data_IF_046290295433
#
_entry.id   IF_046290295433
#
_cell.length_a   1.000
_cell.length_b   1.000
_cell.length_c   1.000
_cell.angle_alpha   90.00
_cell.angle_beta   90.00
_cell.angle_gamma   90.00
#
_symmetry.space_group_name_H-M   'P 1'
#
loop_
_entity.id
_entity.type
_entity.pdbx_description
1 polymer ?
#
# COMPACT_ATOMS: atom_id res chain seq x y z
N UNK A 1 18.32 -65.44 -5.71
CA UNK A 1 18.84 -64.63 -6.99
C UNK A 1 18.20 -63.64 -7.37
N UNK A 2 19.03 -62.58 -7.14
CA UNK A 2 18.23 -61.03 -7.42
C UNK A 2 18.78 -60.48 -8.91
N UNK A 3 17.77 -60.36 -10.05
CA UNK A 3 18.10 -59.97 -11.12
C UNK A 3 17.90 -58.15 -10.83
N UNK A 4 18.70 -57.60 -11.47
CA UNK A 4 18.03 -56.15 -11.28
C UNK A 4 18.43 -55.47 -12.89
N UNK A 5 17.09 -55.02 -13.12
CA UNK A 5 17.21 -54.63 -14.36
C UNK A 5 17.96 -52.89 -14.70
N UNK A 6 18.44 -53.20 -15.86
CA UNK A 6 19.36 -52.42 -16.67
C UNK A 6 18.86 -51.28 -16.28
N UNK A 7 20.04 -50.17 -16.66
CA UNK A 7 19.87 -48.58 -16.71
C UNK A 7 20.07 -47.97 -17.70
N UNK A 8 18.98 -47.82 -18.90
CA UNK A 8 19.61 -47.28 -19.70
C UNK A 8 20.08 -45.94 -19.89
N UNK A 9 21.01 -45.20 -20.62
CA UNK A 9 21.40 -43.87 -20.62
C UNK A 9 20.82 -42.97 -20.82
N UNK A 10 20.37 -42.08 -20.26
CA UNK A 10 19.26 -40.59 -20.63
C UNK A 10 20.01 -40.04 -21.89
N UNK A 11 20.07 -40.09 -23.15
CA UNK A 11 20.59 -39.03 -24.41
C UNK A 11 20.10 -37.88 -24.04
N UNK A 12 21.03 -37.05 -23.54
CA UNK A 12 20.42 -35.37 -23.39
C UNK A 12 20.37 -34.91 -24.91
N UNK A 13 19.57 -34.42 -25.30
CA UNK A 13 19.28 -34.05 -26.81
C UNK A 13 19.60 -33.42 -26.96
N UNK A 14 20.64 -32.76 -27.25
CA UNK A 14 21.51 -31.25 -27.31
C UNK A 14 20.78 -30.49 -28.66
N UNK A 15 20.18 -30.20 -28.72
CA UNK A 15 18.67 -29.43 -29.93
C UNK A 15 17.42 -29.00 -29.27
N UNK A 16 17.87 -27.81 -28.42
CA UNK A 16 17.09 -26.78 -28.15
C UNK A 16 17.36 -25.27 -27.69
N UNK A 17 18.33 -24.67 -28.08
CA UNK A 17 18.57 -23.21 -28.07
C UNK A 17 18.94 -22.80 -29.38
N UNK A 18 18.68 -22.26 -29.70
CA UNK A 18 18.15 -21.06 -29.94
C UNK A 18 16.38 -20.16 -30.04
N UNK A 19 16.30 -19.81 -28.45
CA UNK A 19 15.12 -18.58 -28.64
C UNK A 19 15.63 -17.78 -27.84
N UNK A 20 16.86 -17.25 -28.33
CA UNK A 20 17.45 -16.08 -27.33
C UNK A 20 17.59 -15.41 -28.17
N UNK A 21 16.53 -14.06 -28.28
CA UNK A 21 17.18 -13.07 -29.68
C UNK A 21 15.81 -12.68 -30.49
N UNK A 22 14.71 -12.46 -29.59
CA UNK A 22 13.68 -11.39 -30.38
C UNK A 22 12.75 -10.49 -29.22
N UNK A 23 13.40 -9.90 -28.46
CA UNK A 23 12.75 -8.86 -27.63
C UNK A 23 13.45 -7.40 -27.72
N UNK A 24 14.40 -6.81 -27.85
CA UNK A 24 14.96 -5.92 -28.00
C UNK A 24 14.38 -4.87 -29.17
N UNK A 25 13.79 -3.90 -29.18
CA UNK A 25 13.75 -2.68 -30.28
C UNK A 25 11.92 -2.77 -30.32
N UNK A 26 10.91 -2.76 -29.15
CA UNK A 26 9.76 -1.71 -29.66
C UNK A 26 10.40 -0.46 -28.76
N UNK A 27 11.10 0.46 -29.90
CA UNK A 27 11.06 2.30 -29.62
C UNK A 27 9.58 2.42 -30.63
N UNK A 28 8.95 3.25 -30.18
CA UNK A 28 7.56 4.10 -30.55
C UNK A 28 7.28 5.05 -29.47
N UNK A 29 8.11 6.37 -29.12
CA UNK A 29 7.64 7.47 -29.75
C UNK A 29 6.64 8.16 -29.64
N UNK A 30 6.14 8.74 -28.43
CA UNK A 30 5.22 9.93 -28.66
C UNK A 30 5.72 10.79 -27.71
N UNK A 31 6.14 11.90 -27.48
CA UNK A 31 6.27 13.15 -26.92
C UNK A 31 4.77 13.51 -26.22
N UNK A 32 4.28 12.60 -25.46
CA UNK A 32 3.38 12.89 -24.37
C UNK A 32 4.06 13.11 -23.14
N UNK A 33 4.53 14.03 -22.11
CA UNK A 33 4.73 14.77 -21.38
C UNK A 33 4.06 14.76 -19.72
N UNK A 34 3.48 13.48 -19.91
CA UNK A 34 2.36 12.79 -18.95
C UNK A 34 2.74 11.42 -19.13
N UNK A 35 3.53 11.13 -18.36
CA UNK A 35 4.15 9.67 -17.61
C UNK A 35 3.21 9.20 -16.69
N UNK A 36 2.84 8.45 -16.56
CA UNK A 36 1.55 7.72 -15.91
C UNK A 36 2.23 7.50 -14.58
N UNK A 37 2.21 7.65 -13.45
CA UNK A 37 3.31 7.29 -11.93
C UNK A 37 2.82 5.68 -12.02
N UNK A 38 4.57 5.98 -11.90
CA UNK A 38 4.91 3.91 -11.51
C UNK A 38 4.00 3.30 -10.52
N UNK A 39 3.93 2.46 -10.58
CA UNK A 39 3.24 1.62 -9.96
C UNK A 39 4.02 1.16 -8.46
N UNK A 40 3.50 1.41 -6.74
CA UNK A 40 4.54 0.97 -6.01
C UNK A 40 5.10 2.33 -5.68
N UNK A 41 5.07 3.48 -6.51
CA UNK A 41 6.15 4.84 -5.78
C UNK A 41 4.27 5.92 -5.14
N UNK A 42 5.02 6.93 -4.35
CA UNK A 42 4.17 7.23 -3.63
C UNK A 42 3.06 8.76 -4.40
N UNK A 43 4.19 8.68 -5.81
CA UNK A 43 3.65 9.28 -6.76
C UNK A 43 2.37 8.80 -7.49
N UNK A 44 2.26 7.40 -8.07
CA UNK A 44 1.04 6.88 -7.76
C UNK A 44 0.22 7.06 -6.73
N UNK A 45 0.39 6.21 -5.74
CA UNK A 45 -0.91 6.59 -4.67
C UNK A 45 -1.23 8.32 -4.27
N UNK A 46 -0.09 9.18 -4.80
CA UNK A 46 -1.18 10.96 -4.45
C UNK A 46 -1.54 10.66 -5.93
N UNK A 47 -1.72 9.82 -7.10
CA UNK A 47 -2.14 10.44 -7.84
C UNK A 47 -4.04 10.08 -7.81
N UNK A 48 -3.88 9.15 -6.97
CA UNK A 48 -5.84 9.13 -6.81
C UNK A 48 -6.15 10.51 -6.23
N UNK A 49 -7.23 11.20 -6.55
CA UNK A 49 -7.90 12.13 -6.08
C UNK A 49 -8.55 12.05 -4.71
N UNK A 50 -8.77 10.63 -4.26
CA UNK A 50 -9.16 9.91 -2.65
C UNK A 50 -8.10 10.11 -1.63
N UNK A 51 -7.05 9.76 -2.28
CA UNK A 51 -5.97 10.40 -1.45
C UNK A 51 -5.77 11.85 -0.92
N UNK A 52 -5.79 12.84 -2.09
CA UNK A 52 -6.00 13.92 -1.91
C UNK A 52 -6.92 14.53 -0.59
N UNK A 53 -8.31 13.85 -0.96
CA UNK A 53 -9.52 14.76 -0.29
C UNK A 53 -9.05 14.12 1.49
N UNK A 54 -8.04 13.04 1.47
CA UNK A 54 -7.93 12.74 2.87
C UNK A 54 -7.93 14.16 3.47
N UNK A 55 -7.34 14.97 3.22
CA UNK A 55 -6.70 16.55 3.34
C UNK A 55 -8.33 17.84 3.58
N UNK A 56 -9.37 17.08 3.93
CA UNK A 56 -10.72 17.73 4.14
C UNK A 56 -10.52 17.37 5.21
N UNK A 57 -10.24 16.19 6.21
CA UNK A 57 -9.94 16.40 7.52
C UNK A 57 -9.03 15.93 8.15
N UNK A 58 -7.94 15.63 7.46
CA UNK A 58 -6.54 15.40 7.70
C UNK A 58 -5.74 16.65 7.18
N UNK A 59 -6.19 18.11 7.70
CA UNK A 59 -4.97 19.33 6.97
C UNK A 59 -4.92 20.19 8.64
N UNK A 60 -4.24 20.83 8.98
CA UNK A 60 -4.19 21.99 10.21
C UNK A 60 -5.47 22.72 10.20
N UNK A 61 -6.21 23.41 8.94
CA UNK A 61 -7.67 23.50 9.15
C UNK A 61 -8.95 22.95 8.86
N UNK A 62 -8.84 21.70 9.01
CA UNK A 62 -9.39 19.96 8.14
C UNK A 62 -10.71 20.69 9.23
N UNK A 63 -12.08 20.75 8.36
CA UNK A 63 -12.98 21.30 9.48
C UNK A 63 -14.07 20.53 9.52
N UNK A 64 -13.72 19.33 10.00
CA UNK A 64 -14.44 18.05 10.07
C UNK A 64 -14.55 17.46 11.73
N UNK A 65 -15.65 17.10 12.42
CA UNK A 65 -15.85 16.69 13.48
C UNK A 65 -15.58 14.83 13.39
N UNK A 66 -14.19 14.84 14.08
CA UNK A 66 -13.29 13.68 14.74
C UNK A 66 -11.55 13.65 14.07
N UNK A 67 -11.20 15.14 13.51
CA UNK A 67 -9.80 14.81 13.26
C UNK A 67 -9.03 15.91 13.61
N UNK A 68 -9.34 16.69 14.31
CA UNK A 68 -8.50 17.23 15.07
C UNK A 68 -7.33 16.16 15.64
N UNK A 69 -6.28 17.07 15.98
CA UNK A 69 -5.10 16.35 16.29
C UNK A 69 -4.47 15.45 15.67
N UNK A 70 -5.10 14.66 14.91
CA UNK A 70 -4.62 13.43 13.75
C UNK A 70 -3.59 13.79 12.84
N UNK A 71 -2.60 12.61 12.12
CA UNK A 71 -2.00 13.49 11.21
C UNK A 71 -2.48 14.17 10.29
N UNK A 72 -1.37 14.90 9.59
CA UNK A 72 -1.78 16.29 8.69
C UNK A 72 -1.38 15.15 7.49
N UNK A 73 -2.38 15.26 6.21
CA UNK A 73 -2.26 14.74 5.42
C UNK A 73 -2.52 15.59 3.83
N UNK A 74 -1.70 16.89 4.35
CA UNK A 74 -2.49 17.86 2.89
C UNK A 74 -1.43 17.80 2.14
N UNK A 75 -0.38 17.43 2.00
CA UNK A 75 0.39 17.06 1.09
C UNK A 75 0.79 15.91 0.77
N UNK A 76 1.66 15.51 -0.38
CA UNK A 76 2.49 13.72 -0.08
C UNK A 76 3.76 13.98 0.88
N UNK A 77 4.50 14.60 0.50
CA UNK A 77 5.69 14.70 1.79
C UNK A 77 5.11 14.58 3.07
N UNK A 78 4.08 15.19 3.55
CA UNK A 78 3.24 14.97 4.72
C UNK A 78 2.05 13.48 5.16
N UNK A 79 1.99 13.03 4.07
CA UNK A 79 1.01 12.02 4.01
C UNK A 79 1.97 10.89 4.09
N UNK A 80 3.64 11.08 3.38
CA UNK A 80 4.15 9.56 3.50
C UNK A 80 4.98 9.93 5.51
N UNK A 81 5.31 11.16 5.69
CA UNK A 81 6.02 11.85 6.70
C UNK A 81 5.62 11.55 8.02
N UNK A 82 4.69 11.79 8.16
CA UNK A 82 3.20 11.54 9.57
C UNK A 82 2.40 10.29 9.51
N UNK A 83 2.61 9.18 8.77
CA UNK A 83 2.27 8.10 9.04
C UNK A 83 3.73 7.25 8.89
N UNK A 84 4.96 7.24 8.09
CA UNK A 84 6.19 6.46 8.51
C UNK A 84 6.69 7.28 9.43
N UNK A 85 7.11 6.21 10.53
CA UNK A 85 7.86 6.27 11.82
C UNK A 85 7.08 6.55 13.00
N UNK A 86 5.49 7.30 12.34
CA UNK A 86 4.38 7.50 13.33
C UNK A 86 3.90 5.92 13.80
N UNK A 87 3.61 6.34 15.10
CA UNK A 87 2.27 5.45 15.73
C UNK A 87 1.14 5.91 16.17
N UNK A 88 -0.04 5.18 16.20
CA UNK A 88 -1.23 5.40 16.93
C UNK A 88 -1.06 6.73 18.05
N UNK A 89 0.18 6.21 19.16
CA UNK A 89 0.11 7.02 20.33
C UNK A 89 1.29 8.17 20.04
N UNK A 90 1.37 8.48 18.61
CA UNK A 90 2.26 9.59 18.23
C UNK A 90 0.50 10.36 17.94
N UNK A 91 -0.34 10.54 18.14
CA UNK A 91 -1.83 11.44 18.20
C UNK A 91 -2.70 10.91 19.19
N UNK A 92 -2.29 11.21 20.40
CA UNK A 92 -3.43 11.30 21.94
C UNK A 92 -4.14 11.94 21.50
N UNK A 93 -4.31 13.01 20.72
CA UNK A 93 -5.73 13.41 21.00
C UNK A 93 -6.60 13.15 20.17
N UNK A 94 -6.41 12.48 19.58
CA UNK A 94 -7.52 12.30 18.20
C UNK A 94 -8.39 11.29 18.24
N UNK A 95 -9.59 11.57 18.67
CA UNK A 95 -10.97 10.33 18.39
C UNK A 95 -10.79 9.45 18.08
N UNK A 96 -10.10 9.48 16.75
CA UNK A 96 -10.80 8.35 15.62
C UNK A 96 -9.82 6.80 16.27
N UNK A 97 -9.29 7.18 17.27
CA UNK A 97 -8.24 6.06 17.54
C UNK A 97 -8.15 5.95 19.14
N UNK A 98 -8.97 6.41 19.62
CA UNK A 98 -9.21 6.21 21.20
C UNK A 98 -9.95 5.51 21.58
N UNK A 99 -9.84 4.09 20.65
CA UNK A 99 -10.76 2.75 20.89
C UNK A 99 -9.46 1.77 20.79
N UNK A 100 -8.81 1.94 20.07
CA UNK A 100 -7.61 1.21 19.61
C UNK A 100 -6.57 0.99 21.14
N UNK A 101 -6.26 -0.37 21.42
CA UNK A 101 -5.44 -0.65 22.78
C UNK A 101 -4.14 -0.14 22.40
N UNK A 102 -3.59 0.68 23.15
CA UNK A 102 -2.32 1.69 22.77
C UNK A 102 -1.39 1.56 22.71
N UNK A 103 -1.11 0.08 22.36
CA UNK A 103 0.35 -0.40 21.71
C UNK A 103 0.53 0.07 20.62
N UNK A 104 1.63 0.33 20.74
CA UNK A 104 2.67 1.14 19.71
C UNK A 104 2.35 0.59 18.29
N UNK A 105 1.21 0.42 17.86
CA UNK A 105 1.40 -0.23 16.43
C UNK A 105 1.06 1.26 15.31
N UNK A 106 2.06 1.18 14.39
CA UNK A 106 2.69 1.82 13.34
C UNK A 106 1.34 2.06 12.22
N UNK A 107 1.61 3.31 11.78
CA UNK A 107 0.29 3.80 10.51
C UNK A 107 1.29 2.95 9.48
N UNK A 108 2.22 2.92 9.17
CA UNK A 108 2.77 2.43 8.10
C UNK A 108 3.82 1.86 9.06
N UNK A 109 4.14 -0.05 8.38
CA UNK A 109 5.12 -0.82 9.21
C UNK A 109 5.74 -0.67 7.49
N UNK A 110 7.23 -0.52 7.09
CA UNK A 110 8.10 -0.66 5.66
C UNK A 110 7.95 -2.19 5.15
N UNK A 111 7.87 -2.47 3.86
CA UNK A 111 7.97 -3.71 3.57
C UNK A 111 6.50 -4.63 4.59
N UNK A 112 5.88 -4.42 5.00
CA UNK A 112 5.11 -5.29 5.62
C UNK A 112 3.64 -4.55 5.95
N UNK A 113 3.01 -4.54 4.58
CA UNK A 113 1.10 -4.17 4.59
C UNK A 113 0.46 -4.21 5.79
N UNK A 114 -0.08 -6.25 5.55
CA UNK A 114 -0.37 -6.40 6.63
C UNK A 114 0.11 -6.07 8.53
N UNK A 115 0.82 -4.95 8.80
CA UNK A 115 1.03 -4.97 10.11
C UNK A 115 1.16 -3.07 9.94
N UNK A 116 0.77 -2.87 8.72
CA UNK A 116 0.42 -1.10 9.06
C UNK A 116 -1.29 -0.81 9.35
N UNK A 117 -1.22 -0.01 10.56
CA UNK A 117 -2.57 0.21 10.96
C UNK A 117 -3.59 1.59 9.90
N UNK A 118 -2.29 1.90 8.99
CA UNK A 118 -3.17 2.97 7.80
C UNK A 118 -4.08 1.63 7.44
N UNK A 119 -3.93 0.39 6.54
CA UNK A 119 -4.23 -0.34 5.90
C UNK A 119 -5.98 -0.82 6.71
N UNK A 120 -5.10 -1.36 8.34
CA UNK A 120 -6.70 -1.41 8.70
C UNK A 120 -7.96 -0.02 9.13
N UNK A 121 -7.22 0.96 9.02
CA UNK A 121 -8.57 1.83 9.23
C UNK A 121 -9.11 2.36 8.12
N UNK A 122 -8.61 2.62 6.70
CA UNK A 122 -9.10 2.44 5.24
C UNK A 122 -9.75 1.63 4.36
N UNK A 123 -9.72 0.07 5.14
CA UNK A 123 -10.14 -0.65 4.12
C UNK A 123 -10.64 -2.46 5.07
N UNK A 124 -12.06 -2.43 4.21
CA UNK A 124 -12.58 -3.67 5.10
C UNK A 124 -11.49 -4.87 5.19
N UNK A 125 -10.83 -5.04 4.36
CA UNK A 125 -9.88 -6.45 4.16
C UNK A 125 -9.02 -6.29 5.36
N UNK A 126 -8.21 -5.27 5.41
CA UNK A 126 -7.55 -5.31 6.75
C UNK A 126 -8.23 -5.30 7.72
N UNK A 127 -9.76 -4.41 7.98
CA UNK A 127 -10.05 -4.42 9.54
C UNK A 127 -10.65 -5.33 9.62
N UNK A 128 -11.65 -6.96 8.58
CA UNK A 128 -11.79 -7.83 9.21
C UNK A 128 -10.68 -8.86 9.87
N UNK A 129 -10.69 -9.13 11.07
CA UNK A 129 -9.49 -9.44 11.82
C UNK A 129 -8.42 -8.40 12.33
N UNK A 130 -9.07 -7.41 12.54
CA UNK A 130 -8.43 -6.52 13.56
C UNK A 130 -8.65 -6.16 14.45
N UNK A 131 -8.88 -6.47 15.71
CA UNK A 131 -9.45 -6.25 16.80
C UNK A 131 -9.43 -5.50 17.85
N UNK A 132 -8.14 -4.40 17.63
CA UNK A 132 -7.63 -3.56 18.32
C UNK A 132 -7.69 -2.20 17.85
N UNK A 133 -8.37 -2.27 16.98
CA UNK A 133 -8.53 -0.38 16.52
C UNK A 133 -10.40 -0.86 16.06
N UNK A 134 -11.41 -1.53 15.88
CA UNK A 134 -12.24 -1.69 15.24
C UNK A 134 -12.92 -0.60 14.78
N UNK A 135 -13.51 0.40 15.64
CA UNK A 135 -13.68 1.34 15.94
C UNK A 135 -13.31 2.58 14.30
N UNK A 136 -11.66 2.30 14.43
CA UNK A 136 -11.20 3.44 13.14
C UNK A 136 -11.45 3.22 12.09
N UNK A 137 -11.68 1.80 10.99
CA UNK A 137 -12.32 1.66 10.11
C UNK A 137 -14.28 2.27 10.44
N UNK A 138 -14.87 2.30 10.71
CA UNK A 138 -16.03 2.94 10.73
C UNK A 138 -15.90 4.22 10.67
N UNK A 139 -15.26 4.82 10.97
CA UNK A 139 -15.44 6.43 11.06
C UNK A 139 -14.91 6.70 9.34
N UNK A 140 -13.87 5.93 9.06
CA UNK A 140 -13.44 6.31 7.51
C UNK A 140 -14.39 5.30 6.54
N UNK A 141 -15.36 4.65 6.83
CA UNK A 141 -15.97 3.84 5.84
C UNK A 141 -17.18 4.56 5.53
N UNK A 142 -18.05 5.22 5.66
CA UNK A 142 -18.79 6.51 5.51
C UNK A 142 -18.63 7.23 4.64
N UNK A 143 -16.96 8.02 4.91
CA UNK A 143 -16.45 8.70 3.88
C UNK A 143 -15.91 7.90 2.74
N UNK A 144 -16.10 6.58 2.40
CA UNK A 144 -15.71 5.91 1.40
C UNK A 144 -14.11 6.24 0.84
N UNK A 145 -12.84 6.32 2.37
CA UNK A 145 -11.71 6.80 2.19
C UNK A 145 -11.20 6.00 1.21
N UNK A 146 -11.18 4.29 0.85
CA UNK A 146 -10.81 3.83 0.20
C UNK A 146 -11.07 2.77 -0.74
N UNK A 147 -11.67 1.80 0.13
CA UNK A 147 -12.93 0.33 -1.11
C UNK A 147 -13.18 0.50 -2.01
N UNK A 148 -13.61 1.78 -2.09
CA UNK A 148 -14.68 1.98 -3.48
C UNK A 148 -13.93 2.73 -4.71
N UNK A 149 -12.52 2.81 -4.78
CA UNK A 149 -11.95 3.16 -5.63
C UNK A 149 -11.03 2.23 -6.26
N UNK A 150 -11.15 2.17 -7.53
CA UNK A 150 -10.25 1.00 -7.94
C UNK A 150 -8.88 1.26 -8.36
N UNK A 151 -8.17 -0.21 -7.85
CA UNK A 151 -7.08 -0.24 -7.55
C UNK A 151 -6.27 0.66 -6.44
N UNK A 152 -6.81 1.48 -6.08
CA UNK A 152 -6.07 2.46 -5.07
C UNK A 152 -5.45 1.60 -4.18
N UNK A 153 -6.56 0.54 -3.35
CA UNK A 153 -5.94 -0.62 -2.13
C UNK A 153 -4.95 -1.19 -2.32
N UNK A 154 -4.54 -1.63 -3.98
CA UNK A 154 -3.56 -2.07 -4.26
C UNK A 154 -2.06 -1.17 -4.80
N UNK A 155 -2.63 -0.30 -5.30
CA UNK A 155 -1.57 0.93 -5.07
C UNK A 155 -0.43 1.22 -3.85
N UNK A 156 -1.86 1.29 -2.80
CA UNK A 156 -1.32 1.66 -1.83
C UNK A 156 -0.28 0.76 -0.73
N UNK A 157 -1.06 -0.66 -0.78
CA UNK A 157 -0.19 -1.98 -0.61
C UNK A 157 1.14 -2.19 -1.04
N UNK A 158 0.95 -1.90 -2.35
CA UNK A 158 2.26 -2.24 -3.23
C UNK A 158 3.44 -0.83 -3.07
N UNK A 159 3.26 0.45 -3.03
CA UNK A 159 3.83 1.67 -1.84
C UNK A 159 4.25 1.08 -0.66
N UNK A 160 3.90 0.09 -0.12
CA UNK A 160 3.88 -0.15 1.54
C UNK A 160 5.34 -1.06 1.57
N UNK A 161 5.02 -2.06 0.38
CA UNK A 161 5.78 -3.12 0.05
C UNK A 161 7.21 -2.51 -0.31
N UNK A 162 7.05 -1.23 -1.46
CA UNK A 162 8.12 -1.01 -1.97
C UNK A 162 9.50 -0.19 -0.55
N UNK A 163 8.71 -0.37 0.75
CA UNK A 163 9.34 0.58 1.71
C UNK A 163 8.34 1.73 1.73
N UNK A 164 7.24 2.43 1.23
CA UNK A 164 6.68 3.36 1.28
C UNK A 164 7.65 4.52 1.21
N UNK A 165 8.82 4.12 0.24
CA UNK A 165 9.52 5.30 -0.34
C UNK A 165 8.74 6.63 -1.36
N UNK A 166 10.02 7.59 -1.17
CA UNK A 166 8.88 8.91 -1.69
C UNK A 166 8.49 8.60 -3.10
#
# INVERSE_FOLDING_TARGET
MQTMPNQRPLRFSLWLLPLLGLLLLAGCGDDDSGSTPEAGTLDKVWSYDRIKACADCHSPAGGGTGASNGPDLSTPAKFRNNLLGASIDSYPGWNTTQDCSTTSFPWITESTPNKSALLAAVSWKWAEGNTNCEGTYSFHQPNNAIDNVPGLLADLELWIENGANP
#
